data_IF_200146395519
#
_entry.id   IF_200146395519
#
_cell.length_a   1.000
_cell.length_b   1.000
_cell.length_c   1.000
_cell.angle_alpha   90.00
_cell.angle_beta   90.00
_cell.angle_gamma   90.00
#
_symmetry.space_group_name_H-M   'P 1'
#
loop_
_entity.id
_entity.type
_entity.pdbx_description
1 polymer ?
#
# COMPACT_ATOMS: atom_id res chain seq x y z
N UNK A 1 -24.48 15.58 -14.02
CA UNK A 1 -23.56 14.88 -15.43
C UNK A 1 -22.80 13.98 -15.16
N UNK A 2 -22.66 12.84 -14.26
CA UNK A 2 -21.80 12.02 -13.51
C UNK A 2 -22.47 10.60 -13.41
N UNK A 3 -23.88 10.21 -13.68
CA UNK A 3 -24.06 8.76 -13.37
C UNK A 3 -23.85 8.23 -14.64
N UNK A 4 -24.51 8.57 -15.88
CA UNK A 4 -24.19 7.73 -17.41
C UNK A 4 -22.98 7.60 -17.75
N UNK A 5 -21.83 7.92 -17.11
CA UNK A 5 -20.67 7.75 -17.68
C UNK A 5 -20.36 6.58 -17.31
N UNK A 6 -20.30 6.20 -15.53
CA UNK A 6 -20.41 5.12 -14.85
C UNK A 6 -21.26 3.90 -14.91
N UNK A 7 -22.11 4.17 -15.43
CA UNK A 7 -23.38 3.14 -16.24
C UNK A 7 -22.82 2.55 -17.60
N UNK A 8 -22.29 3.56 -18.96
CA UNK A 8 -21.42 3.52 -19.76
C UNK A 8 -20.38 2.50 -19.65
N UNK A 9 -19.08 3.10 -18.19
CA UNK A 9 -18.22 2.85 -18.09
C UNK A 9 -18.23 1.31 -17.70
N UNK A 10 -18.76 0.77 -16.95
CA UNK A 10 -19.68 -0.78 -16.39
C UNK A 10 -20.17 -1.48 -17.55
N UNK A 11 -21.48 -0.93 -18.48
CA UNK A 11 -21.15 -1.53 -19.78
C UNK A 11 -20.13 -2.17 -20.71
N UNK A 12 -19.04 -1.34 -21.07
CA UNK A 12 -17.89 -0.84 -21.66
C UNK A 12 -16.58 -1.96 -20.77
N UNK A 13 -16.61 -2.31 -19.24
CA UNK A 13 -16.12 -3.15 -18.27
C UNK A 13 -16.46 -4.41 -18.36
N UNK A 14 -17.82 -4.65 -18.85
CA UNK A 14 -18.77 -5.88 -18.63
C UNK A 14 -19.43 -6.45 -20.01
N UNK A 15 -18.42 -6.18 -21.38
CA UNK A 15 -19.00 -6.23 -22.87
C UNK A 15 -19.18 -7.65 -23.05
N UNK A 16 -20.62 -8.39 -22.23
CA UNK A 16 -21.09 -9.87 -21.93
C UNK A 16 -22.41 -9.69 -23.71
N UNK A 17 -21.50 -9.61 -25.03
CA UNK A 17 -22.47 -9.32 -25.74
C UNK A 17 -23.02 -10.63 -25.50
N UNK A 18 -24.46 -10.94 -25.98
CA UNK A 18 -25.05 -12.39 -26.01
C UNK A 18 -24.48 -13.37 -27.35
N UNK A 19 -24.58 -12.01 -28.09
CA UNK A 19 -24.00 -12.93 -29.37
C UNK A 19 -22.30 -12.64 -29.93
N UNK A 20 -22.08 -13.88 -29.37
CA UNK A 20 -20.39 -14.44 -29.72
C UNK A 20 -20.13 -14.04 -30.49
N UNK A 21 -18.49 -13.74 -30.38
CA UNK A 21 -17.71 -13.41 -31.28
C UNK A 21 -17.16 -12.41 -31.91
N UNK A 22 -17.81 -10.98 -31.68
CA UNK A 22 -17.13 -9.78 -32.09
C UNK A 22 -16.56 -8.78 -31.38
N UNK A 23 -16.56 -9.18 -29.97
CA UNK A 23 -16.12 -8.51 -29.35
C UNK A 23 -14.43 -8.84 -28.71
N UNK A 24 -13.54 -8.97 -29.74
CA UNK A 24 -12.17 -9.04 -28.99
C UNK A 24 -11.23 -7.50 -28.28
N UNK A 25 -10.87 -7.88 -27.13
CA UNK A 25 -9.98 -6.94 -26.73
C UNK A 25 -9.19 -7.03 -26.72
N UNK A 26 -8.07 -6.42 -27.30
CA UNK A 26 -6.37 -5.76 -27.24
C UNK A 26 -6.38 -6.22 -25.58
N UNK A 27 -4.88 -7.12 -25.04
CA UNK A 27 -4.79 -6.89 -23.89
C UNK A 27 -3.89 -5.76 -23.02
N UNK A 28 -3.24 -4.60 -23.66
CA UNK A 28 -3.19 -4.00 -23.10
C UNK A 28 -3.83 -2.58 -23.12
N UNK A 29 -5.28 -2.51 -23.76
CA UNK A 29 -5.95 -1.73 -23.09
C UNK A 29 -6.82 -2.39 -22.09
N UNK A 30 -7.26 -3.58 -21.78
CA UNK A 30 -7.17 -4.60 -20.90
C UNK A 30 -6.50 -4.43 -19.23
N UNK A 31 -5.44 -4.23 -19.95
CA UNK A 31 -4.06 -4.08 -18.66
C UNK A 31 -4.06 -2.52 -18.58
N UNK A 32 -4.46 -1.83 -19.22
CA UNK A 32 -4.83 -0.02 -18.92
C UNK A 32 -5.36 0.32 -18.06
N UNK A 33 -6.55 -0.51 -18.21
CA UNK A 33 -7.94 -0.15 -17.03
C UNK A 33 -8.02 -1.11 -16.17
N UNK A 34 -6.93 -1.89 -15.71
CA UNK A 34 -6.83 -2.93 -14.85
C UNK A 34 -5.63 -2.48 -13.76
N UNK A 35 -4.77 -1.63 -14.14
CA UNK A 35 -3.47 -1.28 -13.52
C UNK A 35 -3.85 -0.26 -12.65
N UNK A 36 -5.02 0.54 -12.54
CA UNK A 36 -5.35 1.54 -11.66
C UNK A 36 -5.48 0.62 -10.25
N UNK A 37 -6.19 -0.73 -10.79
CA UNK A 37 -7.11 -1.56 -9.58
C UNK A 37 -5.84 -2.58 -8.54
N UNK A 38 -4.79 -2.33 -9.54
CA UNK A 38 -3.62 -3.32 -8.06
C UNK A 38 -2.82 -2.30 -7.99
N UNK A 39 -2.24 -1.48 -8.32
CA UNK A 39 -1.28 -0.80 -8.21
C UNK A 39 -1.26 0.10 -7.00
N UNK A 40 -2.31 0.41 -6.35
CA UNK A 40 -2.39 1.02 -4.82
C UNK A 40 -2.33 0.03 -3.83
N UNK A 41 -2.04 -0.96 -4.15
CA UNK A 41 -1.22 -1.90 -3.12
C UNK A 41 -0.14 -1.97 -3.07
N UNK A 42 0.68 -2.15 -4.39
CA UNK A 42 1.99 -1.99 -4.43
C UNK A 42 2.65 -0.22 -4.21
N UNK A 43 1.80 0.23 -4.57
CA UNK A 43 2.45 1.84 -4.19
C UNK A 43 2.06 1.91 -2.68
N UNK A 44 0.72 1.64 -1.91
CA UNK A 44 0.60 2.25 -0.43
C UNK A 44 1.44 0.97 0.43
N UNK A 45 1.93 0.33 0.54
CA UNK A 45 2.89 -0.39 0.98
C UNK A 45 4.03 -0.13 0.70
N UNK A 46 4.58 -0.06 -0.97
CA UNK A 46 6.17 0.84 -1.01
C UNK A 46 5.88 2.37 -0.44
N UNK A 47 5.00 2.79 -0.02
CA UNK A 47 4.83 4.37 0.62
C UNK A 47 5.06 3.88 1.86
N UNK A 48 4.25 3.43 2.59
CA UNK A 48 4.09 2.83 3.95
C UNK A 48 5.67 2.39 4.51
N UNK A 49 6.32 1.44 3.79
CA UNK A 49 7.65 1.09 3.86
C UNK A 49 8.43 2.49 4.07
N UNK A 50 8.26 3.65 2.63
CA UNK A 50 9.68 4.61 3.06
C UNK A 50 9.29 5.63 3.80
N UNK A 51 7.66 5.73 4.43
CA UNK A 51 7.38 6.71 5.59
C UNK A 51 8.18 6.14 6.75
N UNK A 52 7.81 4.34 7.21
CA UNK A 52 8.55 3.94 8.24
C UNK A 52 10.02 4.17 8.44
N UNK A 53 10.61 4.14 7.06
CA UNK A 53 12.19 4.04 7.35
C UNK A 53 12.74 5.46 7.76
N UNK A 54 11.66 6.72 6.99
CA UNK A 54 12.11 8.26 7.25
C UNK A 54 11.53 8.38 9.02
N UNK A 55 10.90 7.72 9.35
CA UNK A 55 10.60 7.63 10.71
C UNK A 55 11.59 7.60 11.66
N UNK A 56 12.22 5.63 10.96
CA UNK A 56 13.29 5.20 12.09
C UNK A 56 14.70 6.43 11.57
N UNK A 57 15.22 6.65 10.51
CA UNK A 57 15.83 7.42 10.46
C UNK A 57 15.80 8.80 11.52
N UNK A 58 14.64 9.34 11.18
CA UNK A 58 14.41 10.47 12.67
C UNK A 58 14.59 10.22 13.63
N UNK A 59 14.24 8.79 14.42
CA UNK A 59 14.36 8.61 15.43
C UNK A 59 15.57 8.34 15.86
N UNK A 60 16.40 7.43 15.07
CA UNK A 60 17.67 6.82 15.72
C UNK A 60 18.90 8.19 14.78
N UNK A 61 18.68 9.10 14.26
CA UNK A 61 19.80 9.53 13.69
C UNK A 61 19.41 11.18 13.12
N UNK A 62 18.77 11.54 14.65
CA UNK A 62 18.64 12.98 14.67
C UNK A 62 19.24 13.85 14.03
N UNK A 63 20.18 13.77 14.81
CA UNK A 63 21.23 14.89 14.33
C UNK A 63 21.78 15.13 12.82
N UNK A 64 21.68 14.16 12.38
CA UNK A 64 22.11 13.31 10.86
C UNK A 64 20.76 13.92 10.17
N UNK A 65 19.93 13.71 10.38
CA UNK A 65 18.74 14.29 9.62
C UNK A 65 18.26 15.47 9.95
N UNK A 66 18.27 16.22 10.91
CA UNK A 66 18.41 17.51 10.89
C UNK A 66 19.10 18.41 10.25
N UNK A 67 20.11 17.76 9.47
CA UNK A 67 21.61 18.64 8.62
C UNK A 67 20.89 18.33 7.33
N UNK A 68 20.63 16.78 6.51
CA UNK A 68 19.92 16.04 5.84
C UNK A 68 19.05 17.40 4.67
N UNK A 69 19.74 17.66 3.87
CA UNK A 69 19.15 18.49 2.34
C UNK A 69 17.86 17.70 2.16
N UNK A 70 17.09 18.70 1.91
CA UNK A 70 15.80 18.36 1.18
C UNK A 70 15.77 17.29 -0.02
N UNK A 71 17.06 17.13 -0.93
CA UNK A 71 17.34 16.07 -1.70
C UNK A 71 16.89 15.04 -1.39
N UNK A 72 17.29 14.23 -0.35
CA UNK A 72 17.04 13.26 0.81
C UNK A 72 15.32 12.57 0.22
N UNK A 73 14.48 13.11 0.19
CA UNK A 73 12.94 13.12 -0.08
C UNK A 73 12.84 13.11 -1.43
N UNK A 74 13.32 13.59 -2.36
CA UNK A 74 13.54 13.56 -3.95
C UNK A 74 14.13 12.38 -4.37
N UNK A 75 15.10 11.99 -3.60
CA UNK A 75 15.46 10.61 -3.60
C UNK A 75 14.52 9.58 -3.32
N UNK A 76 14.18 9.30 -2.38
CA UNK A 76 13.10 8.40 -1.63
C UNK A 76 11.97 8.13 -2.63
N UNK A 77 11.18 9.28 -3.14
CA UNK A 77 10.51 9.34 -4.08
C UNK A 77 10.59 9.01 -5.44
N UNK A 78 11.64 9.43 -6.22
CA UNK A 78 12.27 8.56 -6.98
C UNK A 78 12.85 7.45 -7.09
N UNK A 79 13.70 6.60 -6.25
CA UNK A 79 13.49 5.47 -5.89
C UNK A 79 12.29 4.59 -5.11
N UNK A 80 11.29 4.89 -4.81
CA UNK A 80 10.05 4.40 -4.44
C UNK A 80 9.50 4.35 -6.25
N UNK A 81 9.49 5.25 -7.20
CA UNK A 81 8.65 5.38 -7.90
C UNK A 81 9.84 4.28 -9.09
N UNK A 82 10.84 4.14 -8.95
CA UNK A 82 11.59 3.26 -9.39
C UNK A 82 11.49 1.75 -9.10
N UNK A 83 11.21 1.63 -8.24
CA UNK A 83 11.21 -0.25 -7.51
C UNK A 83 9.60 -0.43 -7.51
N UNK A 84 8.66 1.22 -7.95
CA UNK A 84 7.19 0.44 -8.18
C UNK A 84 7.04 -0.20 -9.65
N UNK A 85 7.98 0.49 -10.61
CA UNK A 85 8.13 0.71 -12.08
C UNK A 85 8.00 -0.67 -12.59
N UNK A 86 9.56 -1.02 -11.60
CA UNK A 86 10.32 -2.53 -11.69
C UNK A 86 9.25 -3.99 -11.21
N UNK A 87 8.70 -3.42 -10.40
CA UNK A 87 7.55 -4.31 -9.77
C UNK A 87 6.53 -4.46 -10.75
N UNK A 88 5.94 -3.40 -11.45
CA UNK A 88 4.68 -3.50 -12.17
C UNK A 88 5.23 -4.35 -13.71
N UNK A 89 6.45 -4.29 -13.90
CA UNK A 89 6.91 -4.65 -15.32
C UNK A 89 7.47 -5.97 -14.76
N UNK A 90 7.79 -6.39 -13.69
CA UNK A 90 7.85 -7.71 -12.87
C UNK A 90 6.81 -8.80 -12.91
N UNK A 91 5.57 -8.06 -12.59
CA UNK A 91 4.02 -8.74 -12.53
C UNK A 91 4.01 -9.41 -14.24
N UNK A 92 4.11 -7.93 -15.37
CA UNK A 92 3.58 -8.27 -16.40
C UNK A 92 4.45 -8.42 -17.52
N UNK A 93 5.76 -8.43 -17.52
CA UNK A 93 6.93 -8.68 -18.44
C UNK A 93 6.93 -9.99 -19.90
N UNK A 94 5.92 -10.69 -19.35
CA UNK A 94 6.01 -12.06 -19.81
C UNK A 94 4.43 -12.19 -20.53
N UNK A 95 3.80 -11.42 -20.78
CA UNK A 95 2.47 -11.39 -21.17
C UNK A 95 2.60 -10.89 -22.54
N UNK A 96 1.52 -11.39 -23.70
CA UNK A 96 1.95 -11.04 -24.67
C UNK A 96 0.49 -9.60 -24.85
N UNK A 97 1.01 -8.93 -24.53
CA UNK A 97 0.44 -7.65 -24.65
C UNK A 97 -0.90 -7.42 -26.22
N UNK A 98 -0.18 -7.70 -27.25
CA UNK A 98 -0.58 -7.98 -28.57
C UNK A 98 -1.85 -8.89 -28.96
N UNK A 99 -1.70 -9.88 -27.90
CA UNK A 99 -3.10 -10.75 -27.93
C UNK A 99 -4.23 -10.67 -27.87
N UNK A 100 -5.20 -10.97 -28.81
CA UNK A 100 -6.71 -10.46 -28.78
C UNK A 100 -7.18 -11.94 -27.60
N UNK A 101 -7.73 -11.18 -26.78
CA UNK A 101 -8.82 -12.05 -25.87
C UNK A 101 -10.29 -11.50 -25.86
N UNK A 102 -10.97 -12.67 -25.76
CA UNK A 102 -12.73 -12.99 -25.89
C UNK A 102 -13.61 -11.80 -24.44
N UNK A 103 -12.88 -11.83 -23.50
CA UNK A 103 -12.98 -11.42 -22.46
C UNK A 103 -11.33 -10.32 -21.57
N UNK A 104 -11.55 -9.25 -20.76
CA UNK A 104 -11.03 -8.71 -20.26
C UNK A 104 -10.74 -9.30 -19.13
N UNK A 105 -9.43 -10.62 -18.47
CA UNK A 105 -9.64 -11.13 -17.65
C UNK A 105 -8.55 -10.62 -16.71
N UNK A 106 -8.73 -10.39 -15.45
CA UNK A 106 -7.76 -10.12 -14.34
C UNK A 106 -6.57 -10.35 -14.51
N UNK A 107 -6.08 -12.09 -14.80
CA UNK A 107 -4.98 -12.73 -14.87
C UNK A 107 -4.95 -13.48 -15.60
N UNK A 108 -3.51 -13.55 -16.16
CA UNK A 108 -3.49 -14.46 -17.03
C UNK A 108 -3.01 -15.94 -15.99
N UNK A 109 -3.23 -17.10 -16.84
CA UNK A 109 -2.09 -18.17 -16.41
C UNK A 109 -1.03 -17.89 -15.75
N UNK A 110 -0.21 -17.23 -16.71
CA UNK A 110 1.54 -16.64 -16.44
C UNK A 110 1.65 -15.78 -15.40
N UNK A 111 0.43 -14.76 -15.14
CA UNK A 111 0.81 -13.29 -14.16
C UNK A 111 0.03 -13.79 -13.26
N UNK A 112 -0.85 -14.42 -13.10
CA UNK A 112 -1.56 -15.22 -11.73
C UNK A 112 -1.00 -15.26 -10.84
N UNK A 113 0.36 -16.18 -10.88
CA UNK A 113 1.00 -16.63 -9.73
C UNK A 113 2.06 -15.74 -9.27
N UNK A 114 2.93 -14.63 -10.56
CA UNK A 114 3.02 -13.72 -9.89
C UNK A 114 2.68 -12.33 -9.06
N UNK A 115 1.46 -12.42 -8.76
CA UNK A 115 0.33 -11.41 -8.69
C UNK A 115 -0.07 -11.77 -7.33
N UNK A 116 -0.17 -13.29 -6.69
CA UNK A 116 -0.74 -13.66 -5.76
C UNK A 116 0.93 -13.98 -4.44
N UNK A 117 2.41 -14.06 -5.38
CA UNK A 117 3.31 -13.46 -4.62
C UNK A 117 3.59 -12.40 -4.25
N UNK A 118 3.16 -11.26 -5.59
CA UNK A 118 3.30 -10.07 -4.99
C UNK A 118 2.55 -9.99 -3.88
N UNK A 119 1.21 -10.13 -3.34
CA UNK A 119 0.33 -10.09 -2.38
C UNK A 119 0.71 -10.20 -1.18
N UNK A 120 1.27 -11.76 -1.22
CA UNK A 120 1.79 -12.13 -0.12
C UNK A 120 3.17 -11.36 0.72
N UNK A 121 4.10 -10.81 -0.27
CA UNK A 121 5.59 -9.81 -0.38
C UNK A 121 4.54 -8.54 0.42
N UNK A 122 3.95 -8.00 -0.14
CA UNK A 122 3.49 -6.63 0.42
C UNK A 122 2.95 -6.65 1.46
N UNK A 123 2.05 -7.91 1.96
CA UNK A 123 1.35 -8.52 2.97
C UNK A 123 2.51 -8.12 4.33
N UNK A 124 3.23 -8.87 4.09
CA UNK A 124 4.32 -9.34 4.92
C UNK A 124 5.33 -8.10 5.02
N UNK A 125 5.32 -7.28 4.06
CA UNK A 125 6.06 -5.54 4.46
C UNK A 125 5.14 -5.00 5.13
N UNK A 126 4.25 -4.65 5.07
CA UNK A 126 2.79 -3.67 4.89
C UNK A 126 2.57 -4.20 7.00
N UNK A 127 2.73 -5.49 7.60
CA UNK A 127 2.83 -6.00 8.47
C UNK A 127 3.75 -5.99 9.39
N UNK A 128 5.21 -6.20 8.68
CA UNK A 128 6.79 -5.62 9.03
C UNK A 128 6.52 -4.46 9.89
N UNK A 129 6.27 -3.68 8.65
CA UNK A 129 6.22 -1.72 8.74
C UNK A 129 5.59 -1.53 10.26
N UNK A 130 3.70 -1.98 10.67
CA UNK A 130 3.00 -1.57 10.86
C UNK A 130 3.85 -1.87 12.64
N UNK A 131 4.09 -3.32 12.19
CA UNK A 131 4.83 -3.95 13.52
C UNK A 131 6.26 -2.99 14.21
N UNK A 132 6.80 -2.21 13.12
CA UNK A 132 7.89 -1.51 13.38
C UNK A 132 7.44 -0.61 13.96
N UNK A 133 6.05 0.28 13.46
CA UNK A 133 5.66 1.71 13.70
C UNK A 133 5.32 1.23 15.23
N UNK A 134 4.30 0.63 15.53
CA UNK A 134 4.18 -0.02 16.88
C UNK A 134 5.24 0.23 17.64
N UNK A 135 6.36 -0.59 17.68
CA UNK A 135 7.54 -0.14 18.48
C UNK A 135 8.10 1.07 18.21
N UNK A 136 7.91 1.65 17.69
CA UNK A 136 8.42 3.14 17.27
C UNK A 136 7.61 3.88 18.02
N UNK A 137 6.59 4.10 18.03
CA UNK A 137 5.63 4.79 19.16
C UNK A 137 6.20 4.43 20.26
N UNK A 138 5.86 3.45 21.01
CA UNK A 138 6.80 2.20 22.11
C UNK A 138 8.01 3.28 23.04
N UNK A 139 9.02 2.95 21.74
CA UNK A 139 10.20 3.54 22.14
C UNK A 139 10.31 5.07 22.85
N UNK A 140 9.06 5.87 21.70
CA UNK A 140 8.96 7.17 21.65
C UNK A 140 8.60 7.56 23.19
N UNK A 141 7.26 6.67 23.32
CA UNK A 141 6.95 7.05 24.85
C UNK A 141 7.64 6.55 25.96
N UNK A 142 8.53 5.78 26.04
CA UNK A 142 9.43 5.08 26.76
C UNK A 142 10.68 6.30 26.99
N UNK A 143 11.04 6.59 25.69
CA UNK A 143 11.94 8.18 25.84
C UNK A 143 11.69 9.54 26.13
N UNK A 144 10.35 9.81 26.07
CA UNK A 144 9.58 10.67 26.46
C UNK A 144 9.17 10.97 28.34
N UNK A 145 8.91 9.44 29.04
CA UNK A 145 8.87 9.30 30.26
C UNK A 145 9.79 9.30 30.50
N UNK A 146 10.84 8.36 30.69
CA UNK A 146 12.52 9.09 31.07
C UNK A 146 12.82 10.23 31.35
N UNK A 147 12.60 11.31 30.19
CA UNK A 147 13.17 12.70 29.92
C UNK A 147 12.22 13.43 31.22
N UNK A 148 11.21 13.31 31.19
CA UNK A 148 10.43 13.84 32.05
C UNK A 148 10.58 13.17 33.40
N UNK A 149 10.78 12.04 33.86
CA UNK A 149 11.21 12.19 34.99
C UNK A 149 12.71 12.39 35.42
N UNK A 150 13.43 12.81 34.62
CA UNK A 150 14.86 13.74 35.18
C UNK A 150 14.38 15.06 34.96
N UNK A 151 13.72 15.62 34.14
CA UNK A 151 12.99 17.07 34.36
C UNK A 151 12.59 17.36 35.64
N UNK A 152 11.83 16.06 36.39
CA UNK A 152 11.22 16.50 37.51
C UNK A 152 12.35 16.19 39.07
N UNK A 153 13.50 16.02 38.72
CA UNK A 153 14.54 15.33 39.36
C UNK A 153 15.28 16.85 39.54
N UNK A 154 15.07 17.51 40.48
CA UNK A 154 15.61 18.77 41.20
C UNK A 154 16.83 19.07 40.83
N UNK A 155 17.88 17.88 41.19
CA UNK A 155 19.47 17.75 41.23
C UNK A 155 19.95 17.92 39.46
N UNK A 156 19.38 17.91 39.03
CA UNK A 156 19.98 17.67 37.35
C UNK A 156 19.13 18.51 36.40
N UNK A 157 18.58 19.85 37.16
CA UNK A 157 18.65 21.02 36.49
C UNK A 157 19.45 22.05 36.45
N UNK A 158 20.72 21.47 36.82
CA UNK A 158 21.84 22.53 36.48
C UNK A 158 22.97 22.33 35.86
N UNK A 159 22.58 21.20 34.83
CA UNK A 159 22.83 20.42 33.89
C UNK A 159 22.85 20.97 32.30
N UNK A 160 22.96 22.00 32.11
CA UNK A 160 22.32 22.70 30.89
C UNK A 160 22.87 22.36 29.50
N UNK A 161 23.73 21.46 29.67
CA UNK A 161 24.24 20.76 28.74
C UNK A 161 23.49 19.61 28.04
N UNK A 162 22.83 19.02 29.10
CA UNK A 162 22.06 17.64 28.54
C UNK A 162 20.70 17.90 28.13
N UNK A 163 20.36 19.34 28.51
CA UNK A 163 18.83 19.28 27.77
C UNK A 163 18.82 20.21 26.59
N UNK A 164 18.99 19.53 25.58
CA UNK A 164 18.46 20.71 23.85
C UNK A 164 17.30 20.83 23.69
N UNK A 165 16.82 21.86 23.32
CA UNK A 165 15.51 21.97 23.10
C UNK A 165 14.60 21.55 21.89
N UNK A 166 16.14 21.71 21.25
CA UNK A 166 15.72 20.95 19.93
C UNK A 166 15.39 19.20 19.44
N UNK A 167 15.74 19.03 20.54
CA UNK A 167 15.31 17.45 20.32
C UNK A 167 14.55 17.09 20.75
N UNK A 168 14.00 17.77 21.61
CA UNK A 168 12.59 17.80 22.67
C UNK A 168 11.94 18.02 22.22
N UNK A 169 11.45 19.06 21.17
CA UNK A 169 10.72 19.96 19.92
C UNK A 169 10.58 18.46 18.93
N UNK A 170 11.76 18.11 17.94
CA UNK A 170 11.32 16.72 17.35
C UNK A 170 11.15 15.47 17.63
N UNK A 171 11.32 15.25 18.89
CA UNK A 171 11.00 14.07 19.58
C UNK A 171 9.49 14.18 19.79
N UNK A 172 8.91 14.67 20.27
CA UNK A 172 7.40 15.06 20.25
C UNK A 172 6.80 15.45 19.17
N UNK A 173 7.12 16.59 18.05
CA UNK A 173 7.01 15.94 16.57
C UNK A 173 6.60 14.78 16.28
N UNK A 174 7.97 13.86 15.94
CA UNK A 174 7.78 12.69 15.18
C UNK A 174 6.52 11.84 16.20
N UNK A 175 6.66 11.73 17.69
CA UNK A 175 5.59 11.59 18.54
C UNK A 175 3.60 11.53 17.99
N UNK A 176 3.99 12.61 17.44
CA UNK A 176 2.62 13.14 17.15
C UNK A 176 2.60 12.92 15.70
N UNK A 177 2.72 12.66 14.81
CA UNK A 177 3.09 12.99 13.58
C UNK A 177 3.35 10.96 13.13
N UNK A 178 3.41 10.21 14.23
CA UNK A 178 3.65 8.52 14.39
C UNK A 178 2.31 8.57 14.56
N UNK A 179 1.84 9.36 15.67
CA UNK A 179 0.38 8.78 16.18
C UNK A 179 -0.57 9.38 15.39
N UNK A 180 -0.51 9.73 14.37
CA UNK A 180 -1.58 10.50 13.39
C UNK A 180 -1.62 9.53 12.26
N UNK A 181 -0.46 8.96 11.65
CA UNK A 181 -0.29 7.88 11.02
C UNK A 181 -0.41 6.39 11.41
N UNK A 182 -0.50 6.46 12.45
CA UNK A 182 -0.67 4.67 12.82
C UNK A 182 -1.93 4.11 12.29
N UNK A 183 -3.33 4.91 13.38
CA UNK A 183 -4.68 4.56 12.91
C UNK A 183 -4.82 4.15 11.35
N UNK A 184 -4.47 5.18 10.29
CA UNK A 184 -4.27 5.20 8.81
C UNK A 184 -3.78 4.05 8.58
N UNK A 185 -2.11 3.62 8.69
CA UNK A 185 -1.62 2.44 8.52
C UNK A 185 -2.24 1.19 8.94
N UNK A 186 -2.78 1.62 10.22
CA UNK A 186 -3.77 -0.37 10.83
C UNK A 186 -4.40 -0.38 10.23
N UNK A 187 -4.94 0.60 9.90
CA UNK A 187 -6.79 0.37 9.20
C UNK A 187 -6.47 -0.03 7.39
N UNK A 188 -5.60 0.25 6.91
CA UNK A 188 -5.26 -0.09 5.59
C UNK A 188 -4.56 -1.60 5.84
N UNK A 189 -3.72 -1.81 6.62
CA UNK A 189 -2.93 -3.12 6.90
C UNK A 189 -4.07 -4.10 6.90
N UNK A 190 -5.29 -3.52 7.94
CA UNK A 190 -6.28 -4.62 7.82
C UNK A 190 -7.02 -5.36 6.87
N UNK A 191 -7.39 -4.00 6.17
CA UNK A 191 -8.51 -3.80 5.33
C UNK A 191 -7.48 -4.89 4.08
N UNK A 192 -6.62 -4.96 4.03
CA UNK A 192 -5.73 -5.72 2.98
C UNK A 192 -5.88 -7.07 3.15
N UNK A 193 -4.65 -7.03 4.61
CA UNK A 193 -5.29 -8.82 5.12
C UNK A 193 -6.51 -9.44 5.04
N UNK A 194 -7.89 -8.21 5.78
CA UNK A 194 -9.16 -9.39 5.23
C UNK A 194 -9.46 -9.42 3.71
N UNK A 195 -9.28 -8.40 3.06
CA UNK A 195 -9.59 -8.69 1.63
C UNK A 195 -8.55 -10.16 1.03
N UNK A 196 -7.74 -9.91 1.41
CA UNK A 196 -6.28 -11.35 0.98
C UNK A 196 -7.10 -12.66 1.96
N UNK A 197 -7.43 -12.34 2.75
CA UNK A 197 -8.34 -13.76 3.56
C UNK A 197 -9.44 -14.38 2.50
N UNK A 198 -10.65 -13.21 2.03
CA UNK A 198 -11.28 -13.38 1.44
C UNK A 198 -11.30 -13.66 0.45
N UNK A 199 -10.45 -12.87 -0.82
CA UNK A 199 -10.17 -13.50 -2.03
C UNK A 199 -9.57 -15.01 -1.99
N UNK A 200 -8.42 -15.26 -1.01
CA UNK A 200 -8.28 -17.13 -1.18
C UNK A 200 -9.10 -17.69 -0.26
N UNK A 201 -9.80 -17.35 0.43
CA UNK A 201 -10.72 -18.07 0.63
C UNK A 201 -11.96 -18.55 -0.35
N UNK A 202 -12.50 -17.89 -0.70
CA UNK A 202 -13.40 -17.77 -1.92
C UNK A 202 -12.74 -18.34 -3.23
N UNK A 203 -11.25 -18.45 -3.61
CA UNK A 203 -11.08 -19.10 -4.49
C UNK A 203 -10.49 -20.41 -3.99
N UNK A 204 -10.81 -20.73 -3.00
CA UNK A 204 -10.53 -22.14 -2.65
C UNK A 204 -11.89 -22.74 -2.50
N UNK A 205 -12.43 -22.33 -1.95
CA UNK A 205 -13.89 -22.88 -2.35
C UNK A 205 -14.75 -23.15 -3.40
N UNK A 206 -14.73 -21.59 -4.09
CA UNK A 206 -15.12 -21.80 -5.45
C UNK A 206 -14.46 -22.06 -6.64
N UNK A 207 -13.46 -22.17 -6.43
CA UNK A 207 -11.88 -22.05 -7.99
C UNK A 207 -12.71 -23.25 -8.29
N UNK A 208 -12.89 -24.48 -7.67
CA UNK A 208 -13.21 -25.99 -7.90
C UNK A 208 -14.50 -26.36 -8.61
N UNK A 209 -15.23 -25.76 -8.88
CA UNK A 209 -16.36 -25.83 -9.57
C UNK A 209 -17.44 -24.91 -10.00
N UNK A 210 -16.87 -23.83 -10.27
CA UNK A 210 -17.88 -22.35 -10.53
C UNK A 210 -17.43 -22.45 -12.64
N UNK A 211 -18.76 -21.50 -12.61
CA UNK A 211 -17.95 -20.77 -13.86
C UNK A 211 -17.14 -19.59 -14.46
N UNK A 212 -16.61 -19.78 -14.65
CA UNK A 212 -15.19 -18.83 -14.39
C UNK A 212 -15.93 -16.91 -14.03
N UNK A 213 -17.41 -16.54 -15.22
CA UNK A 213 -17.51 -15.53 -14.86
C UNK A 213 -18.17 -14.98 -13.35
N UNK A 214 -18.90 -15.87 -12.69
CA UNK A 214 -19.40 -15.99 -11.31
C UNK A 214 -17.89 -15.57 -10.09
N UNK A 215 -16.57 -16.53 -10.64
CA UNK A 215 -15.67 -16.04 -10.36
C UNK A 215 -15.06 -14.70 -10.35
N UNK A 216 -15.00 -13.92 -11.47
CA UNK A 216 -14.53 -12.91 -11.97
C UNK A 216 -15.37 -11.51 -11.62
N UNK A 217 -16.46 -12.14 -11.63
CA UNK A 217 -17.93 -11.08 -10.97
C UNK A 217 -17.29 -10.87 -9.90
N UNK A 218 -17.43 -11.52 -8.92
CA UNK A 218 -17.18 -11.42 -7.53
C UNK A 218 -15.98 -11.06 -6.95
N UNK A 219 -14.56 -10.85 -7.74
CA UNK A 219 -13.24 -10.33 -7.63
C UNK A 219 -13.17 -9.16 -8.07
N UNK A 220 -13.81 -8.95 -9.04
CA UNK A 220 -14.11 -7.37 -9.58
C UNK A 220 -14.79 -6.91 -8.51
N UNK A 221 -16.23 -7.00 -7.99
CA UNK A 221 -16.40 -6.50 -7.61
C UNK A 221 -16.20 -6.23 -6.13
N UNK A 222 -15.31 -7.41 -5.24
CA UNK A 222 -14.35 -6.87 -4.53
C UNK A 222 -13.21 -6.14 -4.76
N UNK A 223 -12.46 -6.11 -5.54
CA UNK A 223 -12.02 -4.45 -5.94
C UNK A 223 -12.88 -3.12 -6.12
N UNK A 224 -13.31 -3.13 -6.63
CA UNK A 224 -14.62 -1.93 -6.35
C UNK A 224 -14.71 -1.35 -4.98
N UNK A 225 -15.36 -2.37 -4.15
CA UNK A 225 -15.64 -2.52 -3.14
C UNK A 225 -14.23 -1.67 -2.11
N UNK A 226 -13.16 -2.42 -2.45
CA UNK A 226 -12.04 -2.20 -1.97
C UNK A 226 -11.44 -0.34 -2.18
N UNK A 227 -11.78 0.34 -3.36
CA UNK A 227 -11.05 1.40 -3.70
C UNK A 227 -12.34 2.56 -3.04
N UNK A 228 -13.51 2.38 -2.77
CA UNK A 228 -14.50 2.90 -2.12
C UNK A 228 -13.97 3.09 -1.14
N UNK A 229 -13.17 2.38 -0.09
CA UNK A 229 -13.47 2.66 1.31
C UNK A 229 -11.74 3.21 1.23
N UNK A 230 -11.00 3.92 -0.15
CA UNK A 230 -9.60 4.01 0.38
C UNK A 230 -9.88 5.85 0.36
N UNK A 231 -10.94 5.90 -0.22
CA UNK A 231 -11.31 7.41 -0.97
C UNK A 231 -12.07 7.73 0.09
N UNK A 232 -12.46 7.47 1.16
CA UNK A 232 -13.63 7.72 2.19
C UNK A 232 -12.68 8.35 3.90
#
# INVERSE_FOLDING_TARGET
MSYQTAAEITKYAYHISPSECRSVIIRWKCLLLRIPGFSPIICFSLLHLFIFLERCCATFFLKTYENAPKRYGYAAVALLLTIFGLWVFYIFYDEDLFRYNPYCGATSATSAPRILNTYYIMLALDAGCTIGDFWLLWLSKKRMNLRNAFATSRHLRTMPEYYQLSQSYQLRENKVTTALVFPFVTAHSLVFFTYLILTTTFRLTIGNGTTPVIYTTSVEGAHVVRFSFIFL
#
